data_IF_845936890111
#
_entry.id   IF_845936890111
#
_cell.length_a   1.000
_cell.length_b   1.000
_cell.length_c   1.000
_cell.angle_alpha   90.00
_cell.angle_beta   90.00
_cell.angle_gamma   90.00
#
_symmetry.space_group_name_H-M   'P 1'
#
loop_
_entity.id
_entity.type
_entity.pdbx_description
1 polymer ?
#
# COMPACT_ATOMS: atom_id res chain seq x y z
N UNK A 1 -9.13 19.94 9.39
CA UNK A 1 -10.53 18.84 8.56
C UNK A 1 -10.62 19.60 7.17
N UNK A 2 -10.37 18.13 6.26
CA UNK A 2 -10.52 18.35 4.68
C UNK A 2 -12.04 18.53 4.56
N UNK A 3 -12.13 19.44 3.58
CA UNK A 3 -13.49 19.54 3.69
C UNK A 3 -13.82 18.87 2.10
N UNK A 4 -13.17 18.97 1.25
CA UNK A 4 -13.13 18.21 -0.50
C UNK A 4 -12.34 16.80 -0.35
N UNK A 5 -13.12 15.82 -0.91
CA UNK A 5 -12.32 14.56 -0.92
C UNK A 5 -12.46 14.01 -2.71
N UNK A 6 -11.89 13.62 -3.37
CA UNK A 6 -11.90 13.34 -4.96
C UNK A 6 -11.42 11.77 -4.97
N UNK A 7 -12.59 11.00 -5.43
CA UNK A 7 -12.59 9.66 -5.07
C UNK A 7 -11.36 9.22 -6.19
N UNK A 8 -10.16 8.67 -6.05
CA UNK A 8 -9.24 8.20 -7.03
C UNK A 8 -10.11 6.57 -7.73
N UNK A 9 -10.11 5.36 -6.75
CA UNK A 9 -10.87 4.60 -6.66
C UNK A 9 -11.71 4.00 -5.63
N UNK A 10 -13.00 2.89 -5.99
CA UNK A 10 -13.98 2.77 -5.17
C UNK A 10 -14.08 1.06 -5.25
N UNK A 11 -14.41 0.20 -4.75
CA UNK A 11 -15.08 -0.66 -4.93
C UNK A 11 -15.98 -1.02 -4.16
N UNK A 12 -16.39 -0.27 -2.81
CA UNK A 12 -17.97 -0.68 -1.99
C UNK A 12 -17.85 0.84 -1.22
N UNK A 13 -18.78 1.01 -0.15
CA UNK A 13 -18.77 2.16 0.72
C UNK A 13 -17.51 2.12 1.48
N UNK A 14 -16.74 1.22 2.51
CA UNK A 14 -16.45 0.77 2.89
C UNK A 14 -14.48 0.47 2.43
N UNK A 15 -14.44 0.40 1.22
CA UNK A 15 -13.39 -0.03 0.07
C UNK A 15 -13.27 1.48 -0.79
N UNK A 16 -12.21 2.60 -0.47
CA UNK A 16 -12.23 3.58 -1.13
C UNK A 16 -10.52 4.24 -0.86
N UNK A 17 -9.71 4.67 -2.41
CA UNK A 17 -8.76 5.42 -2.19
C UNK A 17 -9.15 7.29 -2.67
N UNK A 18 -9.39 7.67 -1.95
CA UNK A 18 -9.65 9.21 -2.21
C UNK A 18 -8.19 10.32 -2.27
N UNK A 19 -8.50 11.12 -2.64
CA UNK A 19 -7.43 12.15 -2.29
C UNK A 19 -8.33 13.46 -1.71
N UNK A 20 -7.57 14.32 -0.52
CA UNK A 20 -8.25 15.09 -0.25
C UNK A 20 -7.45 16.80 -1.03
N UNK A 21 -8.31 17.68 -0.78
CA UNK A 21 -7.60 19.17 -1.16
C UNK A 21 -6.26 19.55 -0.72
N UNK A 22 -5.62 18.98 0.42
CA UNK A 22 -4.30 18.94 0.89
C UNK A 22 -3.45 18.25 0.15
N UNK A 23 -3.54 17.16 -0.95
CA UNK A 23 -3.28 16.41 -1.75
C UNK A 23 -2.85 14.71 -0.51
N UNK A 24 -3.08 14.70 0.43
CA UNK A 24 -3.48 13.28 1.22
C UNK A 24 -4.24 12.40 0.46
N UNK A 25 -3.47 11.02 0.32
CA UNK A 25 -4.47 10.21 0.21
C UNK A 25 -5.12 9.45 1.57
N UNK A 26 -6.19 9.37 1.41
CA UNK A 26 -7.26 8.72 2.40
C UNK A 26 -7.42 7.16 1.86
N UNK A 27 -6.68 6.37 2.34
CA UNK A 27 -7.33 4.96 1.99
C UNK A 27 -8.51 4.10 3.55
N UNK A 28 -9.51 4.25 3.29
CA UNK A 28 -10.38 3.37 3.64
C UNK A 28 -10.80 2.00 3.22
N UNK A 29 -10.39 0.89 4.15
CA UNK A 29 -10.70 -0.37 4.10
C UNK A 29 -11.38 -0.85 5.14
N UNK A 30 -12.81 -1.67 4.85
CA UNK A 30 -13.41 -1.97 6.07
C UNK A 30 -13.32 -1.03 7.13
N UNK A 31 -13.02 -1.19 7.96
CA UNK A 31 -13.07 -0.41 9.84
C UNK A 31 -11.61 0.45 10.14
N UNK A 32 -10.50 0.33 9.41
CA UNK A 32 -9.93 1.00 9.14
C UNK A 32 -9.40 2.31 7.90
N UNK A 33 -8.71 3.44 8.64
CA UNK A 33 -8.46 4.35 7.66
C UNK A 33 -7.16 4.95 7.61
N UNK A 34 -6.50 4.90 6.77
CA UNK A 34 -4.92 5.53 6.29
C UNK A 34 -4.88 6.82 5.67
N UNK A 35 -3.65 7.40 5.98
CA UNK A 35 -3.59 8.73 5.40
C UNK A 35 -2.10 8.75 5.09
N UNK A 36 -1.48 8.47 3.51
CA UNK A 36 -0.35 8.67 2.89
C UNK A 36 -0.13 9.66 2.41
N UNK A 37 0.76 10.03 1.86
CA UNK A 37 1.51 10.59 0.88
C UNK A 37 1.51 9.95 -0.05
N UNK A 38 0.88 11.05 -1.50
CA UNK A 38 0.81 10.19 -2.90
C UNK A 38 2.41 10.10 -3.07
N UNK A 39 3.42 10.32 -2.56
CA UNK A 39 4.91 9.18 -3.03
C UNK A 39 4.85 7.91 -2.33
N UNK A 40 4.10 8.02 -1.52
CA UNK A 40 3.88 6.45 -0.85
C UNK A 40 2.96 5.24 -1.29
N UNK A 41 2.18 6.03 -2.55
CA UNK A 41 1.26 4.82 -3.70
C UNK A 41 2.00 3.71 -4.12
N UNK A 42 3.07 4.30 -4.48
CA UNK A 42 3.31 3.13 -5.96
C UNK A 42 4.48 1.98 -4.87
N UNK A 43 5.05 2.64 -3.92
CA UNK A 43 5.70 1.70 -3.04
C UNK A 43 4.72 1.06 -2.37
N UNK A 44 3.72 1.41 -1.61
CA UNK A 44 2.77 0.17 -1.18
C UNK A 44 2.10 -1.31 -2.18
N UNK A 45 1.78 -0.08 -3.61
CA UNK A 45 1.83 -1.03 -4.81
C UNK A 45 1.94 -2.21 -5.26
N UNK A 46 3.91 -1.46 -5.06
CA UNK A 46 4.72 -2.96 -5.37
C UNK A 46 4.81 -3.67 -4.19
N UNK A 47 4.65 -3.46 -2.82
CA UNK A 47 5.10 -4.21 -1.95
C UNK A 47 3.60 -5.15 -2.07
N UNK A 48 2.51 -4.97 -2.19
CA UNK A 48 1.61 -6.03 -2.86
C UNK A 48 1.29 -6.79 -3.34
N UNK A 49 2.13 -6.12 -4.45
CA UNK A 49 2.48 -6.86 -5.80
C UNK A 49 3.68 -8.14 -5.99
N UNK A 50 4.37 -7.69 -4.77
CA UNK A 50 5.52 -8.99 -4.93
C UNK A 50 4.89 -9.77 -3.11
N UNK A 51 4.05 -10.05 -3.14
CA UNK A 51 3.58 -10.65 -2.30
C UNK A 51 3.41 -12.09 -2.89
N UNK A 52 4.00 -13.12 -2.38
CA UNK A 52 4.30 -14.47 -2.41
C UNK A 52 3.38 -15.60 -1.19
N UNK A 53 2.26 -16.68 -1.66
CA UNK A 53 1.63 -17.32 -0.44
C UNK A 53 2.91 -17.95 0.47
N UNK A 54 4.03 -17.86 -0.27
CA UNK A 54 5.01 -18.79 0.87
C UNK A 54 6.06 -17.67 1.53
N UNK A 55 5.88 -16.50 1.67
CA UNK A 55 6.10 -14.91 2.82
C UNK A 55 5.59 -15.41 3.40
N UNK A 56 6.18 -15.21 4.90
CA UNK A 56 5.98 -14.48 6.28
C UNK A 56 5.95 -13.16 6.53
N UNK A 57 6.97 -12.60 6.08
CA UNK A 57 6.78 -11.05 6.23
C UNK A 57 6.95 -10.53 4.69
N UNK A 58 7.05 -9.21 4.15
CA UNK A 58 7.46 -8.33 3.51
C UNK A 58 7.27 -7.27 3.70
N UNK A 59 8.43 -6.33 3.24
CA UNK A 59 8.75 -4.66 4.04
C UNK A 59 9.07 -3.86 3.10
N UNK A 60 8.09 -2.72 2.47
CA UNK A 60 8.86 -1.75 2.12
C UNK A 60 8.64 -0.33 2.63
N UNK A 61 9.24 0.29 3.76
CA UNK A 61 9.40 1.31 4.79
C UNK A 61 8.16 2.35 4.08
N UNK A 62 7.40 2.88 4.68
CA UNK A 62 6.59 2.53 6.21
C UNK A 62 5.99 1.30 6.54
N UNK A 63 5.65 0.30 5.08
CA UNK A 63 4.75 -0.43 5.34
C UNK A 63 5.66 -1.74 5.15
N UNK A 64 4.63 -2.85 6.04
CA UNK A 64 5.21 -4.23 6.24
C UNK A 64 3.91 -5.02 5.95
N UNK A 65 3.79 -6.06 4.94
CA UNK A 65 2.63 -6.98 5.32
C UNK A 65 3.21 -8.02 6.44
N UNK A 66 2.24 -8.57 6.95
CA UNK A 66 2.85 -9.83 8.08
C UNK A 66 1.75 -11.10 7.86
N UNK A 67 2.19 -12.26 7.42
CA UNK A 67 1.19 -13.56 7.83
C UNK A 67 1.02 -13.59 9.40
N UNK A 68 0.04 -14.19 9.58
CA UNK A 68 -0.33 -14.65 11.45
C UNK A 68 -0.74 -15.80 11.17
N UNK A 69 -0.33 -16.60 12.21
CA UNK A 69 -0.58 -17.88 12.37
C UNK A 69 -1.92 -18.18 11.82
N UNK A 70 -3.04 -17.55 11.92
CA UNK A 70 -4.16 -18.10 11.66
C UNK A 70 -4.15 -17.99 9.95
N UNK A 71 -3.19 -17.82 9.03
CA UNK A 71 -3.25 -17.67 8.01
C UNK A 71 -3.64 -16.08 7.68
N UNK A 72 -3.96 -15.34 7.50
CA UNK A 72 -4.75 -14.15 7.48
C UNK A 72 -3.46 -12.85 7.56
N UNK A 73 -3.07 -11.89 6.86
CA UNK A 73 -2.54 -11.07 6.75
C UNK A 73 -3.20 -9.99 7.06
N UNK A 74 -1.86 -9.05 8.09
CA UNK A 74 -2.25 -7.85 8.68
C UNK A 74 -0.82 -6.60 7.63
N UNK A 75 -1.53 -5.43 7.20
CA UNK A 75 -0.76 -4.72 7.01
C UNK A 75 -0.32 -3.69 7.59
N UNK A 76 0.29 -3.09 7.98
CA UNK A 76 0.98 -2.49 8.64
C UNK A 76 1.40 -0.89 7.74
N UNK A 77 0.75 0.19 8.14
CA UNK A 77 1.01 1.41 7.86
C UNK A 77 1.85 2.18 9.27
N UNK A 78 3.27 2.09 9.40
CA UNK A 78 3.42 2.68 10.94
C UNK A 78 2.90 1.67 11.82
N UNK A 79 2.52 2.42 12.66
CA UNK A 79 1.61 1.89 14.32
C UNK A 79 0.41 1.17 14.05
N UNK A 80 -0.21 1.49 12.25
CA UNK A 80 -1.92 1.13 12.08
C UNK A 80 -1.66 -0.12 11.38
N UNK A 81 -2.06 -1.42 11.93
CA UNK A 81 -2.56 -2.79 11.30
C UNK A 81 -3.81 -2.34 10.67
N UNK A 82 -4.24 -2.84 9.78
CA UNK A 82 -5.05 -3.46 8.69
C UNK A 82 -5.47 -4.79 8.73
N UNK A 83 -6.55 -5.50 9.07
CA UNK A 83 -6.40 -6.69 8.69
C UNK A 83 -7.12 -6.74 7.17
N UNK A 84 -5.94 -7.89 6.58
CA UNK A 84 -6.57 -8.22 5.32
C UNK A 84 -6.66 -9.98 4.70
N UNK A 85 -8.06 -10.06 4.39
CA UNK A 85 -7.55 -11.90 3.28
C UNK A 85 -6.66 -11.96 2.24
N UNK A 86 -6.63 -12.91 2.26
CA UNK A 86 -5.72 -12.96 1.04
C UNK A 86 -6.06 -12.40 -0.49
N UNK A 87 -7.46 -12.77 -0.79
CA UNK A 87 -8.45 -12.02 -1.95
C UNK A 87 -8.36 -10.31 -1.39
N UNK A 88 -8.13 -9.77 -0.64
CA UNK A 88 -8.61 -8.17 -0.18
C UNK A 88 -7.20 -7.76 -0.77
N UNK A 89 -6.17 -8.32 -0.54
CA UNK A 89 -4.57 -8.22 -1.58
C UNK A 89 -4.73 -7.58 -3.17
N UNK A 90 -5.57 -8.48 -3.54
CA UNK A 90 -5.57 -8.58 -4.91
C UNK A 90 -6.93 -7.25 -5.14
N UNK A 91 -7.81 -7.37 -4.56
CA UNK A 91 -8.49 -5.97 -4.41
C UNK A 91 -7.90 -4.79 -4.13
N UNK A 92 -7.05 -4.78 -3.23
CA UNK A 92 -6.69 -3.31 -2.69
C UNK A 92 -5.29 -3.13 -3.93
N UNK A 93 -4.88 -4.01 -4.44
CA UNK A 93 -3.35 -3.89 -5.69
C UNK A 93 -4.64 -3.26 -7.02
N UNK A 94 -5.50 -3.50 -6.82
CA UNK A 94 -6.23 -3.23 -7.72
C UNK A 94 -6.54 -1.23 -7.80
N UNK A 95 -7.41 -1.60 -7.05
CA UNK A 95 -7.63 -0.32 -6.21
C UNK A 95 -6.53 0.88 -6.40
N UNK A 96 -5.21 0.22 -5.62
CA UNK A 96 -3.95 1.54 -5.90
C UNK A 96 -3.44 1.54 -7.28
N UNK A 97 -3.56 0.54 -7.86
CA UNK A 97 -2.72 0.54 -9.51
C UNK A 97 -4.39 1.85 -10.03
N UNK A 98 -5.87 1.64 -9.56
CA UNK A 98 -6.54 2.56 -10.39
C UNK A 98 -6.21 4.34 -9.98
N UNK A 99 -5.95 4.39 -8.92
CA UNK A 99 -5.34 5.44 -8.01
C UNK A 99 -4.22 6.24 -8.33
N UNK A 100 -3.36 5.10 -8.88
CA UNK A 100 -1.68 5.26 -9.07
C UNK A 100 -2.13 6.47 -10.77
N UNK A 101 -3.09 4.95 -11.48
CA UNK A 101 -3.58 5.54 -12.98
C UNK A 101 -3.75 7.03 -12.92
N UNK A 102 -5.03 7.46 -12.20
CA UNK A 102 -5.51 8.56 -11.88
C UNK A 102 -4.80 9.81 -11.96
N UNK A 103 -3.82 9.29 -10.98
CA UNK A 103 -2.90 10.41 -10.52
C UNK A 103 -1.63 10.45 -11.35
N UNK A 104 -1.67 9.46 -12.25
CA UNK A 104 -1.03 9.52 -13.57
C UNK A 104 0.97 9.29 -13.31
N UNK A 105 0.76 9.02 -12.28
CA UNK A 105 1.79 8.22 -11.34
C UNK A 105 2.77 7.15 -12.60
N UNK A 106 2.35 7.17 -13.03
CA UNK A 106 2.97 6.04 -14.45
C UNK A 106 3.88 6.37 -15.64
N UNK A 107 3.47 7.32 -15.75
CA UNK A 107 3.98 8.37 -16.53
C UNK A 107 5.57 8.68 -17.08
N UNK A 108 6.35 9.05 -17.85
CA UNK A 108 7.68 9.46 -17.94
C UNK A 108 7.52 10.79 -16.91
N UNK A 109 8.41 10.57 -16.39
CA UNK A 109 8.51 12.18 -15.50
C UNK A 109 8.87 13.05 -16.68
N UNK A 110 8.49 14.07 -16.74
CA UNK A 110 8.97 15.48 -17.12
C UNK A 110 10.13 15.81 -16.47
N UNK A 111 11.37 15.56 -17.60
CA UNK A 111 12.88 16.05 -17.15
C UNK A 111 13.09 17.31 -16.80
N UNK A 112 12.28 17.80 -15.72
CA UNK A 112 12.54 19.17 -15.21
C UNK A 112 13.60 19.00 -13.77
N UNK A 113 14.91 20.15 -13.90
CA UNK A 113 16.20 19.58 -13.10
C UNK A 113 15.24 20.01 -11.75
N UNK A 114 14.18 19.44 -10.92
CA UNK A 114 13.87 20.08 -9.67
C UNK A 114 14.88 19.48 -8.99
N UNK A 115 15.72 20.60 -8.38
CA UNK A 115 16.62 20.42 -7.13
C UNK A 115 16.17 20.26 -6.11
N UNK A 116 15.02 18.66 -6.00
CA UNK A 116 14.72 17.70 -4.43
C UNK A 116 14.77 16.30 -4.69
N UNK A 117 15.86 16.02 -4.05
CA UNK A 117 16.21 14.45 -3.59
C UNK A 117 14.95 13.74 -3.62
N UNK A 118 15.26 13.08 -4.74
CA UNK A 118 13.85 12.06 -5.03
C UNK A 118 14.68 10.53 -4.22
N UNK A 119 13.98 10.49 -2.96
CA UNK A 119 14.59 9.72 -2.29
C UNK A 119 14.47 8.51 -3.57
N UNK A 120 15.30 7.32 -3.65
CA UNK A 120 15.31 6.46 -4.36
C UNK A 120 14.31 5.31 -3.87
N UNK A 121 13.25 4.62 -4.16
CA UNK A 121 12.70 4.16 -4.18
C UNK A 121 12.99 2.64 -3.50
N UNK A 122 12.53 2.63 -1.87
CA UNK A 122 13.04 2.03 -1.06
C UNK A 122 12.65 0.34 -1.06
N UNK A 123 14.13 -0.01 -1.44
CA UNK A 123 13.75 -1.85 -2.10
C UNK A 123 12.32 -2.58 -1.22
N UNK A 124 12.27 -3.19 -1.82
CA UNK A 124 11.18 -4.65 -1.15
C UNK A 124 12.10 -5.62 -1.01
N UNK A 125 11.60 -5.93 0.66
CA UNK A 125 12.53 -7.31 0.97
C UNK A 125 11.53 -8.30 2.16
N UNK A 126 11.54 -9.05 1.55
CA UNK A 126 10.59 -10.37 1.33
C UNK A 126 11.77 -11.10 2.69
N UNK A 127 10.51 -11.75 3.31
CA UNK A 127 11.32 -12.73 4.27
C UNK A 127 10.71 -14.41 4.00
N UNK A 128 11.26 -15.30 3.77
CA UNK A 128 10.81 -16.30 3.94
C UNK A 128 10.49 -17.21 5.00
N UNK A 129 9.83 -18.14 5.44
CA UNK A 129 9.62 -19.28 6.32
C UNK A 129 10.47 -20.08 6.81
N UNK A 130 10.61 -19.35 8.12
CA UNK A 130 12.12 -20.12 8.90
C UNK A 130 11.71 -22.06 8.57
N UNK A 131 12.43 -22.84 8.51
CA UNK A 131 12.38 -24.13 8.41
C UNK A 131 12.02 -24.29 9.82
N UNK A 132 11.50 -25.11 10.35
CA UNK A 132 11.24 -25.54 11.55
C UNK A 132 12.64 -26.51 11.81
N UNK A 133 13.08 -26.34 12.47
CA UNK A 133 13.92 -27.43 13.18
C UNK A 133 13.30 -28.18 14.19
N UNK A 134 12.94 -29.51 13.68
CA UNK A 134 12.12 -30.07 14.39
C UNK A 134 12.91 -30.45 15.73
N UNK A 135 12.95 -29.91 17.17
CA UNK A 135 13.53 -31.01 18.41
C UNK A 135 12.35 -31.93 18.61
#
# INVERSE_FOLDING_TARGET
MCHKLTILARDSANRIIAQCEHGTIHLYWARAALFLHPAELLPLLALIQCWKPDFEEARSEPFCIVRRLDGSLQLWYREIGVHLSQSDLYDLAALLWHAAARLKLFGPEPLTPLSHTLESSRPVTCVLPRPEWRN
#
